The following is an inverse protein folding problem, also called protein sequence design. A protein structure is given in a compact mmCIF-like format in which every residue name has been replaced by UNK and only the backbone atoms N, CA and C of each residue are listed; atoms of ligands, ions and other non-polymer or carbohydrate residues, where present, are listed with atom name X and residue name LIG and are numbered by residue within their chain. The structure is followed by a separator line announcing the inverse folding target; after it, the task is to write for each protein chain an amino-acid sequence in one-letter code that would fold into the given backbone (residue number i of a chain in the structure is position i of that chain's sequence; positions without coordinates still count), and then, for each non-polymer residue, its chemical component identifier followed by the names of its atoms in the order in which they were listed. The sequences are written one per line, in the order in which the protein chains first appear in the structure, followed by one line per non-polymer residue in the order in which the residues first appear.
data_IF_378949720309
#
_entry.id   IF_378949720309
#
_cell.length_a   1.000
_cell.length_b   1.000
_cell.length_c   1.000
_cell.angle_alpha   90.00
_cell.angle_beta   90.00
_cell.angle_gamma   90.00
#
_symmetry.space_group_name_H-M   'P 1'
#
loop_
_entity.id
_entity.type
_entity.pdbx_description
1 polymer ?
#
# COMPACT_ATOMS: atom_id res chain seq x y z
N UNK A 1 2.74 -16.49 4.79
CA UNK A 1 2.02 -15.32 5.47
C UNK A 1 1.60 -14.55 4.21
N UNK A 2 -0.10 -14.29 4.03
CA UNK A 2 -0.57 -13.75 3.38
C UNK A 2 0.20 -12.43 2.74
N UNK A 3 0.10 -12.21 1.70
CA UNK A 3 0.99 -10.38 1.41
C UNK A 3 -0.46 -9.55 1.46
N UNK A 4 -0.18 -8.18 1.65
CA UNK A 4 -1.40 -7.48 2.08
C UNK A 4 -1.53 -7.00 0.03
N UNK A 5 -2.51 -6.15 0.00
CA UNK A 5 -3.19 -6.00 -1.12
C UNK A 5 -3.48 -4.48 -1.49
N UNK A 6 -3.49 -3.65 -2.35
CA UNK A 6 -4.04 -2.47 -2.23
C UNK A 6 -5.37 -2.84 -2.67
N UNK A 7 -6.41 -2.36 -1.50
CA UNK A 7 -8.15 -2.49 -1.84
C UNK A 7 -8.31 -1.22 -2.99
N UNK A 8 -8.98 -1.42 -3.92
CA UNK A 8 -10.30 -0.88 -5.02
C UNK A 8 -10.94 -0.12 -3.92
N UNK A 9 -11.10 1.23 -4.60
CA UNK A 9 -12.01 2.19 -3.91
C UNK A 9 -13.48 1.67 -4.24
N UNK A 10 -14.34 1.62 -3.40
CA UNK A 10 -15.98 1.28 -3.75
C UNK A 10 -16.88 1.94 -4.78
N UNK A 11 -15.92 3.48 -4.69
CA UNK A 11 -16.62 4.76 -5.26
C UNK A 11 -15.20 5.41 -6.67
N UNK A 12 -15.83 6.03 -7.72
CA UNK A 12 -14.85 6.85 -8.62
C UNK A 12 -14.48 8.00 -7.85
N UNK A 13 -12.92 8.01 -8.47
CA UNK A 13 -12.28 8.91 -7.42
C UNK A 13 -12.78 10.68 -7.79
N UNK A 14 -13.61 10.62 -8.69
CA UNK A 14 -14.20 11.89 -8.53
C UNK A 14 -15.74 12.22 -7.48
N UNK A 15 -15.85 10.72 -7.14
CA UNK A 15 -17.59 10.93 -6.40
C UNK A 15 -17.19 11.86 -4.59
N UNK A 16 -16.35 12.08 -4.71
CA UNK A 16 -16.18 13.18 -3.58
C UNK A 16 -16.11 14.96 -3.76
N UNK A 17 -16.24 14.94 -4.88
CA UNK A 17 -16.08 16.23 -5.24
C UNK A 17 -17.42 17.24 -4.76
N UNK A 18 -17.38 18.89 -4.73
CA UNK A 18 -16.33 19.43 -5.06
C UNK A 18 -15.31 19.21 -3.25
N UNK A 19 -15.54 18.46 -2.59
CA UNK A 19 -14.77 18.88 -1.18
C UNK A 19 -13.27 18.09 -1.31
N UNK A 20 -13.53 17.30 -1.82
CA UNK A 20 -11.68 16.41 -2.36
C UNK A 20 -12.19 16.42 -3.78
N UNK A 21 -10.51 17.06 -4.63
CA UNK A 21 -10.75 16.79 -5.53
C UNK A 21 -10.61 15.15 -5.99
N UNK A 22 -10.90 15.03 -7.40
CA UNK A 22 -10.38 13.72 -8.19
C UNK A 22 -9.40 13.43 -7.84
N UNK A 23 -8.45 14.63 -8.78
CA UNK A 23 -6.98 14.34 -8.61
C UNK A 23 -5.99 13.73 -7.37
N UNK A 24 -6.73 14.82 -6.64
CA UNK A 24 -5.91 14.21 -5.08
C UNK A 24 -6.09 12.71 -4.56
N UNK A 25 -7.20 12.19 -4.72
CA UNK A 25 -7.70 10.78 -4.70
C UNK A 25 -7.01 9.63 -5.64
N UNK A 26 -6.94 10.22 -6.76
CA UNK A 26 -6.23 9.54 -7.71
C UNK A 26 -4.48 9.19 -7.12
N UNK A 27 -4.06 10.09 -7.08
CA UNK A 27 -2.32 10.16 -6.32
C UNK A 27 -2.65 9.85 -4.79
N UNK A 28 -3.55 9.74 -4.05
CA UNK A 28 -3.65 9.44 -2.72
C UNK A 28 -3.51 7.53 -2.70
N UNK A 29 -4.88 7.23 -3.54
CA UNK A 29 -4.96 6.07 -3.82
C UNK A 29 -3.51 5.10 -4.36
N UNK A 30 -3.83 5.19 -5.47
CA UNK A 30 -2.35 5.35 -6.88
C UNK A 30 -0.80 5.21 -6.60
N UNK A 31 -0.84 6.05 -5.76
CA UNK A 31 0.67 6.36 -5.29
C UNK A 31 1.29 6.16 -4.05
N UNK A 32 0.30 6.75 -3.21
CA UNK A 32 0.77 7.21 -1.51
C UNK A 32 0.43 5.60 -0.98
N UNK A 33 -1.02 4.86 -1.16
CA UNK A 33 -1.65 3.94 -0.65
C UNK A 33 -0.38 2.55 -0.94
N UNK A 34 -0.66 2.62 -2.37
CA UNK A 34 -0.05 1.49 -2.91
C UNK A 34 1.70 1.32 -2.75
N UNK A 35 2.33 2.71 -1.92
CA UNK A 35 4.02 2.56 -1.84
C UNK A 35 3.70 1.60 -0.06
N UNK A 36 2.86 1.79 0.48
CA UNK A 36 2.75 1.57 1.80
C UNK A 36 2.49 0.16 1.88
N UNK A 37 1.77 -0.50 0.85
CA UNK A 37 1.53 -1.64 0.57
C UNK A 37 2.88 -2.45 -0.02
N UNK A 38 3.00 -2.03 -0.58
CA UNK A 38 4.74 -2.22 -1.42
C UNK A 38 5.66 -3.01 0.11
N UNK A 39 5.90 -1.42 0.69
CA UNK A 39 6.80 -1.44 1.86
C UNK A 39 6.46 -2.48 2.52
N UNK A 40 5.34 -2.50 2.50
CA UNK A 40 4.81 -3.52 4.22
C UNK A 40 5.15 -5.26 3.63
N UNK A 41 5.07 -5.32 2.49
CA UNK A 41 5.36 -6.38 1.70
C UNK A 41 6.67 -6.99 1.53
N UNK A 42 7.71 -5.75 1.43
CA UNK A 42 8.77 -6.18 1.46
C UNK A 42 9.27 -5.88 2.87
N UNK A 43 8.93 -5.64 3.65
CA UNK A 43 9.50 -6.04 4.84
C UNK A 43 8.99 -7.07 5.55
N UNK A 44 8.15 -7.44 5.19
CA UNK A 44 7.69 -9.04 6.12
C UNK A 44 8.53 -10.07 5.16
N UNK A 45 8.94 -9.46 3.69
CA UNK A 45 9.96 -10.61 3.06
C UNK A 45 11.24 -10.71 3.53
N UNK A 46 11.69 -9.65 3.58
CA UNK A 46 13.34 -9.44 4.55
C UNK A 46 13.33 -9.80 5.71
N UNK A 47 12.23 -9.33 6.66
CA UNK A 47 12.10 -10.37 8.48
C UNK A 47 12.45 -11.98 7.92
N UNK A 48 11.18 -12.50 7.11
CA UNK A 48 11.52 -13.50 7.02
C UNK A 48 12.29 -14.25 6.22
N UNK A 49 13.25 -13.61 5.09
CA UNK A 49 14.84 -13.84 5.31
C UNK A 49 15.86 -14.00 6.24
N UNK A 50 15.80 -13.31 7.07
CA UNK A 50 16.57 -12.52 8.17
C UNK A 50 16.48 -13.88 9.16
N UNK A 51 15.09 -13.93 9.43
CA UNK A 51 14.77 -15.41 10.68
C UNK A 51 15.34 -16.44 9.64
N UNK A 52 15.16 -16.89 8.40
CA UNK A 52 15.65 -18.24 7.83
C UNK A 52 17.32 -18.22 7.90
N UNK A 53 17.96 -17.04 7.72
CA UNK A 53 19.44 -17.14 7.70
C UNK A 53 20.21 -17.13 9.23
N UNK A 54 19.28 -16.46 10.20
CA UNK A 54 19.52 -16.50 11.83
C UNK A 54 20.37 -14.72 11.86
N UNK A 55 20.02 -13.92 11.01
CA UNK A 55 20.05 -12.54 10.86
C UNK A 55 19.57 -11.93 11.56
N UNK A 56 19.77 -11.23 12.81
CA UNK A 56 18.73 -10.75 13.60
C UNK A 56 19.32 -9.31 14.01
N UNK A 57 20.51 -8.61 13.74
CA UNK A 57 20.80 -7.49 13.50
C UNK A 57 21.98 -7.31 12.17
#
# INVERSE_FOLDING_TARGET
MSTYELPELDYDYAALQPHISARIMELHHSKHHATYVAGANTALEQLAEARTKGEFG
#
